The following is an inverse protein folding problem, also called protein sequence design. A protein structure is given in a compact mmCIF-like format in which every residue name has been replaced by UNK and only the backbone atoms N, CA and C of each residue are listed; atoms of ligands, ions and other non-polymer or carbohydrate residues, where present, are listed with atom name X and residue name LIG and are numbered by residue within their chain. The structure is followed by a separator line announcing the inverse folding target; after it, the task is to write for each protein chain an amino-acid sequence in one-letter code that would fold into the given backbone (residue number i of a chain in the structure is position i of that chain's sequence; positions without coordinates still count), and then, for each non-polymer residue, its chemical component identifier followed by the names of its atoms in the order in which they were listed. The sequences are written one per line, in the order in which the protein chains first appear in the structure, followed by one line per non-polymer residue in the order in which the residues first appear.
data_IF_290976360387
#
_entry.id   IF_290976360387
#
_cell.length_a   1.000
_cell.length_b   1.000
_cell.length_c   1.000
_cell.angle_alpha   90.00
_cell.angle_beta   90.00
_cell.angle_gamma   90.00
#
_symmetry.space_group_name_H-M   'P 1'
#
loop_
_entity.id
_entity.type
_entity.pdbx_description
1 polymer ?
#
# COMPACT_ATOMS: atom_id res chain seq x y z
N UNK A 1 9.27 7.31 19.80
CA UNK A 1 7.75 8.19 19.37
C UNK A 1 7.25 8.46 20.39
N UNK A 2 7.03 9.60 21.59
CA UNK A 2 6.20 9.80 22.23
C UNK A 2 5.57 9.85 21.97
N UNK A 3 4.53 9.29 22.91
CA UNK A 3 2.68 9.78 22.74
C UNK A 3 1.95 10.99 22.75
N UNK A 4 1.44 11.75 22.17
CA UNK A 4 1.32 13.53 22.31
C UNK A 4 1.20 13.86 23.75
N UNK A 5 0.62 12.96 24.57
CA UNK A 5 0.21 13.15 26.03
C UNK A 5 1.06 12.67 26.63
N UNK A 6 2.54 12.60 26.36
CA UNK A 6 3.98 12.55 27.31
C UNK A 6 3.66 14.00 27.79
N UNK A 7 4.57 13.58 29.17
CA UNK A 7 4.84 15.32 29.43
C UNK A 7 6.36 15.77 29.22
N UNK A 8 6.61 17.12 29.01
CA UNK A 8 7.77 17.15 28.18
C UNK A 8 8.91 17.12 29.02
N UNK A 9 8.53 17.54 30.55
CA UNK A 9 9.92 16.83 31.24
C UNK A 9 10.53 15.44 31.11
N UNK A 10 9.40 14.77 31.24
CA UNK A 10 9.21 13.50 30.64
C UNK A 10 10.70 12.71 29.38
N UNK A 11 9.67 13.62 28.49
CA UNK A 11 10.59 13.68 26.74
C UNK A 11 11.99 13.95 26.69
N UNK A 12 12.28 15.04 27.92
CA UNK A 12 13.49 15.73 28.00
C UNK A 12 14.63 14.64 28.43
N UNK A 13 14.09 13.98 29.84
CA UNK A 13 14.57 12.94 30.79
C UNK A 13 14.92 11.59 29.88
N UNK A 14 14.07 11.47 29.17
CA UNK A 14 14.54 10.12 28.10
C UNK A 14 15.36 10.44 27.23
N UNK A 15 15.20 11.62 26.08
CA UNK A 15 16.14 12.24 25.28
C UNK A 15 17.53 12.16 26.15
N UNK A 16 17.90 12.59 27.00
CA UNK A 16 19.15 12.95 27.59
C UNK A 16 19.65 11.78 28.08
N UNK A 17 19.11 10.71 28.56
CA UNK A 17 19.22 9.11 29.25
C UNK A 17 19.84 8.33 27.79
N UNK A 18 19.64 8.55 26.54
CA UNK A 18 19.25 7.77 25.61
C UNK A 18 20.13 8.18 24.38
N UNK A 19 20.45 9.92 24.53
CA UNK A 19 21.41 10.09 23.71
C UNK A 19 20.84 10.68 22.63
N UNK A 20 18.84 10.31 22.42
CA UNK A 20 18.41 10.31 20.85
C UNK A 20 18.51 11.87 20.67
N UNK A 21 18.59 11.98 19.32
CA UNK A 21 18.09 13.33 18.60
C UNK A 21 16.86 12.92 18.68
N UNK A 22 15.87 14.03 18.23
CA UNK A 22 14.40 14.30 18.29
C UNK A 22 14.52 13.50 16.21
N UNK A 23 13.34 12.13 16.91
CA UNK A 23 13.09 11.32 15.86
C UNK A 23 11.81 12.13 15.02
N UNK A 24 12.09 12.67 14.11
CA UNK A 24 10.90 13.21 13.17
C UNK A 24 9.81 12.69 13.26
N UNK A 25 8.34 12.29 13.33
CA UNK A 25 7.45 11.55 13.50
C UNK A 25 6.83 11.03 12.05
N UNK A 26 7.48 11.32 11.13
CA UNK A 26 7.68 10.78 9.82
C UNK A 26 8.43 10.34 9.30
N UNK A 27 9.62 10.05 9.83
CA UNK A 27 9.99 8.04 9.55
C UNK A 27 9.70 7.44 8.65
N UNK A 28 10.25 7.00 7.79
CA UNK A 28 9.78 6.05 7.07
C UNK A 28 10.12 4.39 7.04
N UNK A 29 9.57 3.58 8.05
CA UNK A 29 10.58 2.50 7.98
C UNK A 29 10.02 1.76 6.39
N UNK A 30 11.22 1.18 5.94
CA UNK A 30 11.32 0.54 4.36
C UNK A 30 10.68 0.92 3.39
N UNK A 31 9.83 2.31 3.23
CA UNK A 31 9.09 2.61 2.84
C UNK A 31 7.89 3.35 3.07
N UNK A 32 7.41 2.19 4.04
CA UNK A 32 6.06 2.35 4.75
C UNK A 32 6.21 3.53 6.26
N UNK A 33 4.88 4.00 5.94
CA UNK A 33 4.97 5.34 7.33
C UNK A 33 4.98 4.73 8.17
N UNK A 34 5.61 4.69 9.47
CA UNK A 34 5.87 4.65 11.18
C UNK A 34 4.40 4.55 11.43
N UNK A 35 3.44 5.59 11.22
CA UNK A 35 2.04 6.19 11.76
C UNK A 35 1.11 6.12 10.70
N UNK A 36 0.19 5.62 10.16
CA UNK A 36 -0.74 6.05 9.63
C UNK A 36 -1.77 7.02 10.60
N UNK A 37 -1.72 8.39 10.47
CA UNK A 37 -2.91 9.25 10.91
C UNK A 37 -4.40 9.43 10.17
N UNK A 38 -5.10 10.25 10.70
CA UNK A 38 -6.32 10.17 10.28
C UNK A 38 -7.14 10.28 8.76
N UNK A 39 -6.15 10.94 8.14
CA UNK A 39 -6.16 11.23 6.59
C UNK A 39 -5.07 10.02 6.00
N UNK A 40 -5.99 9.28 5.58
CA UNK A 40 -4.63 8.20 4.93
C UNK A 40 -4.33 8.56 3.55
N UNK A 41 -4.68 9.44 2.48
CA UNK A 41 -4.66 9.58 1.55
C UNK A 41 -3.03 10.60 1.88
N UNK A 42 -3.46 11.73 3.06
CA UNK A 42 -1.74 11.99 2.88
C UNK A 42 -0.98 10.98 3.61
N UNK A 43 -1.18 10.32 4.04
CA UNK A 43 -0.43 9.09 4.40
C UNK A 43 0.06 8.38 3.11
N UNK A 44 -0.52 7.67 2.34
CA UNK A 44 -0.02 7.25 1.40
C UNK A 44 0.20 8.02 -0.09
N UNK A 45 0.03 9.54 0.43
CA UNK A 45 0.27 10.39 -1.23
C UNK A 45 1.76 10.07 -1.79
N UNK A 46 2.72 9.56 -1.24
CA UNK A 46 3.77 9.32 -1.55
C UNK A 46 4.14 8.24 -2.38
N UNK A 47 3.18 7.34 -2.09
CA UNK A 47 2.99 6.39 -2.97
C UNK A 47 2.40 6.64 -4.20
N UNK A 48 1.70 7.26 -4.40
CA UNK A 48 1.23 7.84 -6.04
C UNK A 48 2.00 8.36 -6.45
N UNK A 49 2.95 9.37 -6.04
CA UNK A 49 4.04 10.12 -6.69
C UNK A 49 5.50 9.10 -7.17
N UNK A 50 5.77 7.96 -6.20
CA UNK A 50 6.11 7.03 -7.06
C UNK A 50 6.02 6.31 -7.80
N UNK A 51 4.94 5.74 -7.97
CA UNK A 51 4.15 5.27 -8.73
C UNK A 51 4.36 6.30 -10.08
N UNK A 52 3.75 7.52 -9.91
CA UNK A 52 3.85 8.45 -11.30
C UNK A 52 5.25 8.78 -11.79
N UNK A 53 6.18 8.89 -10.87
CA UNK A 53 7.58 9.49 -11.08
C UNK A 53 8.20 8.02 -12.13
N UNK A 54 7.85 6.59 -11.59
CA UNK A 54 8.21 5.94 -12.32
C UNK A 54 7.62 5.77 -13.90
N UNK A 55 6.36 6.16 -13.73
CA UNK A 55 5.93 6.23 -14.89
C UNK A 55 6.15 7.03 -15.81
N UNK A 56 6.11 8.39 -15.75
CA UNK A 56 6.71 9.56 -15.84
C UNK A 56 8.15 9.30 -16.47
N UNK A 57 9.18 8.85 -16.11
CA UNK A 57 10.53 8.51 -16.65
C UNK A 57 10.04 7.67 -18.13
N UNK A 58 9.37 7.18 -18.43
CA UNK A 58 9.43 6.16 -19.65
C UNK A 58 8.97 6.64 -20.94
N UNK A 59 9.57 6.55 -21.70
CA UNK A 59 9.58 6.71 -23.21
C UNK A 59 8.91 6.90 -23.96
N UNK A 60 7.66 7.42 -23.61
CA UNK A 60 6.24 6.18 -24.15
C UNK A 60 6.20 6.04 -25.52
N UNK A 61 6.40 6.97 -26.24
CA UNK A 61 6.86 6.95 -27.84
C UNK A 61 7.47 6.00 -28.41
N UNK A 62 8.64 5.64 -28.11
CA UNK A 62 9.19 4.79 -27.83
C UNK A 62 8.69 2.82 -27.92
N UNK A 63 8.57 3.25 -27.42
CA UNK A 63 7.23 1.87 -26.82
C UNK A 63 6.55 0.81 -27.29
N UNK A 64 6.38 0.14 -27.88
CA UNK A 64 5.37 -1.28 -28.49
C UNK A 64 4.67 -1.34 -27.07
N UNK A 65 3.11 -1.84 -27.83
CA UNK A 65 2.34 -2.25 -26.99
C UNK A 65 2.50 -3.15 -25.97
N UNK A 66 3.37 -4.36 -26.05
CA UNK A 66 3.68 -5.17 -25.43
C UNK A 66 4.99 -4.73 -24.51
N UNK A 67 5.93 -3.74 -24.93
CA UNK A 67 6.89 -3.24 -23.90
C UNK A 67 6.11 -2.05 -22.78
N UNK A 68 4.89 -1.97 -23.08
CA UNK A 68 4.05 -0.84 -21.82
C UNK A 68 3.67 -2.11 -20.85
N UNK A 69 3.18 -2.91 -22.07
CA UNK A 69 2.30 -4.06 -20.80
C UNK A 69 3.06 -4.62 -20.02
N UNK A 70 4.95 -5.08 -20.14
CA UNK A 70 5.53 -5.84 -19.21
C UNK A 70 5.96 -4.36 -18.24
N UNK A 71 5.93 -3.10 -18.80
CA UNK A 71 6.82 -2.02 -17.55
C UNK A 71 5.17 -2.03 -16.81
N UNK A 72 4.04 -1.82 -17.25
CA UNK A 72 2.78 -1.57 -16.08
C UNK A 72 2.67 -2.86 -15.36
N UNK A 73 3.00 -4.28 -15.84
CA UNK A 73 2.87 -5.34 -14.54
C UNK A 73 3.76 -5.69 -13.65
N UNK A 74 5.15 -5.58 -14.44
CA UNK A 74 6.47 -5.53 -13.48
C UNK A 74 6.76 -4.43 -12.66
N UNK A 75 6.39 -3.15 -13.13
CA UNK A 75 7.19 -2.13 -12.47
C UNK A 75 5.56 -1.07 -11.97
N UNK A 76 4.66 -0.74 -12.54
CA UNK A 76 3.62 -0.23 -11.99
C UNK A 76 2.84 -0.58 -11.26
N UNK A 77 2.60 -1.69 -11.13
CA UNK A 77 1.36 -3.10 -10.56
C UNK A 77 2.70 -3.40 -9.53
N UNK A 78 3.64 -3.55 -9.21
CA UNK A 78 4.72 -3.78 -8.44
C UNK A 78 4.89 -3.09 -7.14
N UNK A 79 5.00 -1.57 -7.69
CA UNK A 79 5.34 -0.83 -6.75
C UNK A 79 4.20 -0.72 -5.37
N UNK A 80 3.31 -0.50 -5.87
CA UNK A 80 2.53 -0.53 -4.06
C UNK A 80 2.01 -1.90 -3.43
N UNK A 81 2.45 -2.92 -3.80
CA UNK A 81 2.30 -4.09 -3.45
C UNK A 81 2.91 -4.95 -2.08
N UNK A 82 3.91 -3.81 -1.66
CA UNK A 82 4.78 -4.07 -0.35
C UNK A 82 3.80 -3.57 0.44
N UNK A 83 3.08 -2.08 0.11
CA UNK A 83 2.02 -1.54 1.16
C UNK A 83 1.03 -1.89 0.99
N UNK A 84 0.75 -2.42 0.35
CA UNK A 84 -1.02 -3.28 0.44
C UNK A 84 -0.83 -4.59 1.29
N UNK A 85 0.37 -5.25 1.18
CA UNK A 85 0.24 -6.49 2.04
C UNK A 85 0.39 -5.86 2.74
N UNK A 86 0.92 -4.58 3.73
CA UNK A 86 0.81 -4.43 5.44
C UNK A 86 -0.16 -3.53 5.31
N UNK A 87 -1.12 -2.87 4.30
CA UNK A 87 -2.51 -2.20 4.89
C UNK A 87 -3.09 -2.00 3.77
N UNK A 88 -4.83 -1.61 4.35
CA UNK A 88 -5.81 -1.85 3.41
C UNK A 88 -5.53 -0.06 2.61
N UNK A 89 -5.25 -0.03 1.53
CA UNK A 89 -5.04 1.05 0.79
C UNK A 89 -6.81 2.02 0.98
N UNK A 90 -6.69 3.10 0.93
CA UNK A 90 -8.05 4.16 0.47
C UNK A 90 -8.92 3.65 -0.67
N UNK A 91 -9.86 3.78 -1.13
CA UNK A 91 -10.42 2.74 -2.49
C UNK A 91 -9.95 4.62 -3.66
N UNK A 92 -10.23 5.50 -3.23
CA UNK A 92 -9.81 6.83 -3.83
C UNK A 92 -7.95 6.62 -4.26
N UNK A 93 -7.33 6.16 -3.66
CA UNK A 93 -5.80 6.60 -3.68
C UNK A 93 -5.76 4.89 -4.79
N UNK A 94 -6.32 3.73 -4.98
CA UNK A 94 -6.47 2.61 -6.32
C UNK A 94 -6.88 3.04 -6.89
N UNK A 95 -8.05 3.83 -7.42
CA UNK A 95 -8.28 4.39 -8.49
C UNK A 95 -7.77 5.42 -9.06
N UNK A 96 -6.83 6.33 -8.07
CA UNK A 96 -5.85 7.26 -8.86
C UNK A 96 -4.88 6.67 -9.23
N UNK A 97 -4.48 5.78 -8.85
CA UNK A 97 -2.90 4.72 -9.62
C UNK A 97 -3.60 3.79 -10.41
N UNK A 98 -5.06 3.46 -10.37
CA UNK A 98 -5.37 3.04 -11.68
C UNK A 98 -5.15 4.00 -12.75
N UNK A 99 -5.99 4.78 -12.55
CA UNK A 99 -6.16 6.08 -13.46
C UNK A 99 -4.51 6.63 -14.54
N UNK A 100 -3.25 6.53 -13.42
CA UNK A 100 -1.99 6.79 -13.43
C UNK A 100 -1.30 5.56 -14.89
N UNK A 101 -1.92 4.30 -14.66
CA UNK A 101 -1.98 3.27 -15.10
C UNK A 101 -2.37 3.35 -16.58
N UNK A 102 -3.47 4.00 -16.64
CA UNK A 102 -4.64 4.02 -18.17
C UNK A 102 -4.24 4.89 -18.85
N UNK A 103 -3.64 6.10 -18.42
CA UNK A 103 -2.97 7.43 -18.90
C UNK A 103 -1.95 6.93 -19.85
N UNK A 104 -1.27 6.11 -19.02
CA UNK A 104 0.13 5.57 -19.89
C UNK A 104 0.25 4.53 -20.81
N UNK A 105 -0.81 3.37 -20.56
CA UNK A 105 -1.43 2.68 -21.50
C UNK A 105 -1.75 3.22 -22.70
N UNK A 106 -3.00 4.51 -22.54
CA UNK A 106 -3.24 5.20 -23.79
C UNK A 106 -2.50 6.06 -24.59
N UNK A 107 -0.92 6.55 -23.74
CA UNK A 107 -0.73 7.30 -24.10
C UNK A 107 -1.08 8.60 -23.92
N UNK A 108 -1.36 9.32 -23.24
CA UNK A 108 -2.22 10.61 -22.44
C UNK A 108 -1.18 11.14 -21.78
N UNK A 109 -0.12 11.58 -22.67
CA UNK A 109 0.84 12.93 -21.61
C UNK A 109 0.62 14.30 -21.58
N UNK A 110 0.31 14.78 -20.16
CA UNK A 110 0.05 16.16 -20.12
C UNK A 110 -1.54 16.30 -20.53
N UNK A 111 -1.80 17.39 -21.61
CA UNK A 111 -3.00 17.72 -21.94
C UNK A 111 -3.81 17.13 -23.14
N UNK A 112 -2.90 16.06 -23.40
CA UNK A 112 -3.10 15.52 -24.57
C UNK A 112 -4.30 14.39 -24.44
N UNK A 113 -5.99 14.58 -24.49
CA UNK A 113 -6.64 13.62 -24.38
C UNK A 113 -6.74 13.20 -25.43
N UNK A 114 -5.98 11.40 -25.43
CA UNK A 114 -6.47 10.41 -26.66
C UNK A 114 -7.86 9.62 -25.92
N UNK A 115 -8.51 8.94 -26.98
CA UNK A 115 -9.51 7.96 -26.92
C UNK A 115 -8.87 6.49 -26.33
N UNK A 116 -9.65 6.80 -25.33
CA UNK A 116 -9.51 5.18 -24.22
C UNK A 116 -10.48 4.14 -25.14
N UNK A 117 -10.31 3.62 -25.72
CA UNK A 117 -10.75 2.37 -26.38
C UNK A 117 -11.43 0.99 -25.47
N UNK A 118 -10.74 0.70 -24.05
CA UNK A 118 -11.37 0.05 -23.53
C UNK A 118 -11.11 0.55 -21.91
N UNK A 119 -12.66 -0.08 -21.42
CA UNK A 119 -12.63 0.83 -19.82
C UNK A 119 -11.64 0.01 -18.95
N UNK A 120 -11.62 0.59 -17.71
CA UNK A 120 -10.22 -0.17 -16.30
C UNK A 120 -11.11 -1.76 -16.46
N UNK A 121 -12.24 -1.74 -16.10
CA UNK A 121 -12.75 -3.30 -16.17
C UNK A 121 -12.37 -4.46 -16.99
N UNK A 122 -12.58 -3.69 -18.54
CA UNK A 122 -12.24 -4.35 -19.96
C UNK A 122 -10.69 -4.58 -19.50
N UNK A 123 -9.51 -3.62 -19.10
CA UNK A 123 -8.04 -3.89 -19.18
C UNK A 123 -7.90 -4.95 -18.10
N UNK A 124 -8.17 -4.83 -16.90
CA UNK A 124 -8.52 -6.32 -15.80
C UNK A 124 -9.14 -7.41 -16.34
N UNK A 125 -9.79 -7.96 -16.99
CA UNK A 125 -10.29 -9.05 -17.72
C UNK A 125 -8.72 -9.95 -18.08
N UNK A 126 -8.72 -10.65 -18.20
CA UNK A 126 -7.70 -12.00 -18.57
C UNK A 126 -7.69 -12.13 -19.79
N UNK A 127 -6.25 -12.38 -20.35
CA UNK A 127 -6.16 -12.56 -22.07
C UNK A 127 -7.22 -13.60 -22.62
N UNK A 128 -6.80 -14.34 -22.38
CA UNK A 128 -7.78 -15.58 -22.57
C UNK A 128 -9.56 -15.28 -23.07
N UNK A 129 -9.94 -14.34 -22.42
CA UNK A 129 -11.23 -13.48 -22.59
C UNK A 129 -11.35 -11.97 -22.94
N UNK A 130 -10.22 -11.68 -23.74
CA UNK A 130 -9.88 -11.02 -24.33
C UNK A 130 -9.68 -9.74 -24.01
N UNK A 131 -9.68 -9.42 -22.16
CA UNK A 131 -8.57 -8.29 -21.44
C UNK A 131 -6.87 -8.28 -21.87
N UNK A 132 -6.19 -7.39 -21.57
CA UNK A 132 -5.24 -6.96 -21.00
C UNK A 132 -4.67 -7.78 -19.90
N UNK A 133 -5.27 -7.87 -18.81
CA UNK A 133 -4.83 -9.05 -17.79
C UNK A 133 -4.33 -8.19 -16.81
N UNK A 134 -4.80 -7.15 -16.84
CA UNK A 134 -4.18 -5.74 -15.42
C UNK A 134 -5.20 -6.85 -14.07
N UNK A 135 -4.00 -6.15 -13.29
CA UNK A 135 -4.36 -6.20 -12.14
C UNK A 135 -5.45 -5.46 -11.62
N UNK A 136 -6.73 -5.63 -10.97
CA UNK A 136 -7.76 -4.66 -10.35
C UNK A 136 -6.98 -4.63 -8.84
N UNK A 137 -6.50 -3.31 -8.44
CA UNK A 137 -5.50 -3.41 -7.20
C UNK A 137 -6.15 -3.06 -5.94
N UNK A 138 -7.28 -2.98 -6.15
CA UNK A 138 -8.41 -2.84 -4.76
C UNK A 138 -8.59 -4.56 -4.37
N UNK A 139 -9.36 -5.41 -5.64
CA UNK A 139 -8.75 -6.68 -4.75
C UNK A 139 -7.89 -7.59 -4.87
N UNK A 140 -6.46 -6.64 -5.36
CA UNK A 140 -5.39 -7.40 -5.28
C UNK A 140 -4.95 -6.97 -3.94
N UNK A 141 -5.06 -5.72 -3.44
CA UNK A 141 -4.83 -5.00 -1.96
C UNK A 141 -5.27 -6.26 -1.39
N UNK A 142 -7.05 -6.65 -1.67
CA UNK A 142 -7.93 -7.26 -0.41
C UNK A 142 -7.23 -9.19 -0.85
N UNK A 143 -6.73 -9.64 -1.58
CA UNK A 143 -6.31 -10.75 -1.88
C UNK A 143 -4.36 -10.75 -0.89
N UNK A 144 -4.03 -9.64 -0.71
CA UNK A 144 -2.44 -9.58 -0.37
C UNK A 144 -2.79 -9.53 1.36
N UNK A 145 -3.90 -8.96 1.76
CA UNK A 145 -3.96 -8.78 3.56
C UNK A 145 -4.41 -9.99 3.80
N UNK A 146 -5.61 -10.99 2.78
CA UNK A 146 -6.33 -11.77 3.13
C UNK A 146 -5.06 -12.90 3.33
N UNK A 147 -4.10 -13.08 2.42
CA UNK A 147 -2.98 -14.06 2.30
C UNK A 147 -2.17 -14.01 3.95
N UNK A 148 -2.37 -12.30 4.69
CA UNK A 148 -1.76 -12.27 5.89
C UNK A 148 -2.47 -13.07 7.23
N UNK A 149 -3.59 -12.52 7.01
CA UNK A 149 -4.63 -13.33 7.62
C UNK A 149 -4.21 -14.87 7.18
N UNK A 150 -4.74 -15.58 6.30
CA UNK A 150 -4.12 -17.13 6.03
C UNK A 150 -2.68 -17.57 7.19
N UNK A 151 -2.15 -16.73 6.65
CA UNK A 151 -0.53 -16.76 7.69
C UNK A 151 -0.84 -16.84 9.29
N UNK A 152 -1.89 -16.00 9.75
CA UNK A 152 -2.07 -15.78 11.14
C UNK A 152 -2.73 -17.06 11.37
N UNK A 153 -3.65 -17.92 10.42
CA UNK A 153 -4.43 -19.19 10.82
C UNK A 153 -3.30 -20.20 10.74
N UNK A 154 -2.63 -20.51 9.83
CA UNK A 154 -1.43 -21.80 9.64
C UNK A 154 -0.36 -21.61 9.87
N UNK A 155 0.72 -20.56 10.70
CA UNK A 155 1.66 -20.91 10.58
C UNK A 155 1.68 -19.95 12.11
N UNK A 156 1.97 -20.85 13.10
CA UNK A 156 1.47 -20.13 14.38
C UNK A 156 2.62 -19.82 14.99
N UNK A 157 3.68 -20.72 14.64
CA UNK A 157 5.14 -20.57 15.30
C UNK A 157 5.83 -19.47 14.99
N UNK A 158 5.23 -18.57 13.71
CA UNK A 158 6.23 -17.59 13.27
C UNK A 158 6.19 -16.33 13.51
N UNK A 159 7.37 -15.30 13.91
CA UNK A 159 7.32 -14.24 14.64
C UNK A 159 6.21 -13.68 14.51
N UNK A 160 5.64 -13.02 13.49
CA UNK A 160 4.50 -12.54 12.84
C UNK A 160 3.15 -12.39 13.91
N UNK A 161 2.95 -14.33 13.67
CA UNK A 161 1.51 -14.96 14.57
C UNK A 161 1.65 -14.83 15.92
N UNK A 162 2.90 -14.86 16.65
CA UNK A 162 3.44 -14.79 17.64
C UNK A 162 2.68 -13.12 18.48
N UNK A 163 3.96 -12.27 18.19
CA UNK A 163 3.17 -10.94 17.78
C UNK A 163 2.27 -10.16 18.16
N UNK A 164 1.23 -11.00 16.69
CA UNK A 164 -0.31 -10.50 16.56
C UNK A 164 -1.11 -11.40 17.51
N UNK A 165 -0.79 -12.45 17.93
CA UNK A 165 -1.50 -13.53 19.01
C UNK A 165 -1.47 -12.64 20.09
N UNK A 166 0.03 -12.21 20.65
CA UNK A 166 -0.29 -11.43 22.20
C UNK A 166 -0.61 -10.49 22.18
N UNK A 167 -0.83 -9.65 21.28
CA UNK A 167 -1.19 -7.79 21.21
C UNK A 167 -2.58 -8.27 20.88
N UNK A 168 -3.47 -8.39 20.00
CA UNK A 168 -4.65 -8.62 19.55
C UNK A 168 -5.66 -9.47 19.74
N UNK A 169 -5.05 -10.59 20.27
CA UNK A 169 -5.81 -12.35 20.48
C UNK A 169 -5.69 -12.91 21.65
N UNK A 170 -5.11 -12.78 22.44
CA UNK A 170 -4.34 -13.61 23.24
C UNK A 170 -5.24 -14.48 24.18
N UNK A 171 -6.27 -14.85 23.97
CA UNK A 171 -7.05 -15.82 24.47
C UNK A 171 -7.90 -16.73 23.77
N UNK A 172 -7.82 -16.77 22.57
CA UNK A 172 -8.67 -16.94 21.40
C UNK A 172 -7.82 -17.58 20.00
N UNK A 173 -8.63 -18.16 19.02
CA UNK A 173 -7.67 -17.99 17.97
C UNK A 173 -8.20 -17.05 17.07
N UNK A 174 -7.47 -16.72 15.42
CA UNK A 174 -7.74 -15.51 14.65
C UNK A 174 -9.23 -15.54 14.11
N UNK A 175 -9.50 -16.85 14.26
CA UNK A 175 -11.08 -16.58 13.42
C UNK A 175 -12.15 -16.23 14.50
N UNK A 176 -11.68 -16.28 16.08
CA UNK A 176 -12.67 -15.41 16.77
C UNK A 176 -12.16 -14.16 17.27
N UNK A 177 -10.88 -13.16 16.85
CA UNK A 177 -10.80 -12.32 17.13
C UNK A 177 -11.62 -10.95 16.98
N UNK A 178 -11.62 -10.59 17.86
CA UNK A 178 -12.04 -9.14 17.43
C UNK A 178 -11.17 -8.09 17.53
N UNK A 179 -11.61 -6.74 16.99
CA UNK A 179 -10.63 -5.52 16.86
C UNK A 179 -10.03 -4.89 17.77
N UNK A 180 -11.11 -5.15 19.41
CA UNK A 180 -10.65 -4.08 20.23
C UNK A 180 -10.43 -3.24 20.37
N UNK A 181 -10.03 -2.44 21.66
CA UNK A 181 -10.47 -1.11 21.72
C UNK A 181 -9.83 -0.21 21.11
N UNK A 182 -8.25 -0.44 20.92
CA UNK A 182 -6.91 0.39 20.28
C UNK A 182 -6.33 -0.25 19.36
N UNK A 183 -7.15 -0.77 17.94
CA UNK A 183 -6.31 -1.55 16.88
C UNK A 183 -5.33 -0.79 15.96
N UNK A 184 -4.23 -1.12 15.74
CA UNK A 184 -3.42 -0.81 14.66
C UNK A 184 -4.08 -0.68 13.29
N UNK A 185 -3.55 0.68 12.99
CA UNK A 185 -4.49 0.27 11.55
C UNK A 185 -3.97 -1.25 10.30
N UNK A 186 -2.74 -1.48 10.25
CA UNK A 186 -2.04 -2.81 9.54
C UNK A 186 -3.23 -4.20 10.90
N UNK A 187 -3.91 -4.38 11.84
CA UNK A 187 -5.00 -4.89 12.27
C UNK A 187 -6.28 -4.69 11.85
N UNK A 188 -6.48 -3.59 11.41
CA UNK A 188 -8.18 -2.77 10.83
C UNK A 188 -7.62 -3.47 9.57
N UNK A 189 -6.83 -3.31 9.11
CA UNK A 189 -6.65 -3.67 7.41
C UNK A 189 -7.16 -5.24 6.94
#
# INVERSE_FOLDING_TARGET
VFSPNTDNDVKERVKSMFGAQVIKPHEAYLGLPSLVGRSKNNTFAQLKQRVANKVSGWKEKILTPAGKEILIKSVAQAVPSYTMSCFLLPKNLCDELTSVIRQFWWGQIGNEKKITWLSLDGMCVPKDRGGLGFRDLRSFNLALLAKQGWRLLTNLSSLFSRVYKAKYFPPCSFAEATLGRNPSYAWRS
#
